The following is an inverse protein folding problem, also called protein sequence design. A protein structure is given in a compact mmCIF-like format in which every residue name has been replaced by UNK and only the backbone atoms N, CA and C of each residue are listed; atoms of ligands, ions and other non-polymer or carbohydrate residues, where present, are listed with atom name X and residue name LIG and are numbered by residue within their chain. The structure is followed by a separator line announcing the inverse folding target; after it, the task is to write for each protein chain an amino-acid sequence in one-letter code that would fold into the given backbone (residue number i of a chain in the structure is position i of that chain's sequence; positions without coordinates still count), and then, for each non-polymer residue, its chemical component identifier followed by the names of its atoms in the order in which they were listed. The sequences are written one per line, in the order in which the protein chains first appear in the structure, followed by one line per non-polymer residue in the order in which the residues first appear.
data_IF_597133827940
#
_entry.id   IF_597133827940
#
_cell.length_a   1.000
_cell.length_b   1.000
_cell.length_c   1.000
_cell.angle_alpha   90.00
_cell.angle_beta   90.00
_cell.angle_gamma   90.00
#
_symmetry.space_group_name_H-M   'P 1'
#
loop_
_entity.id
_entity.type
_entity.pdbx_description
1 polymer ?
#
# COMPACT_ATOMS: atom_id res chain seq x y z
N UNK A 1 -12.85 16.09 -4.92
CA UNK A 1 -12.02 15.24 -4.22
C UNK A 1 -12.60 16.28 -2.97
N UNK A 2 -13.34 15.54 -1.87
CA UNK A 2 -13.93 16.13 -0.61
C UNK A 2 -12.49 16.17 0.42
N UNK A 3 -12.16 16.98 0.79
CA UNK A 3 -10.74 17.16 1.65
C UNK A 3 -11.27 16.35 3.03
N UNK A 4 -10.62 15.46 3.58
CA UNK A 4 -11.00 14.70 4.54
C UNK A 4 -10.85 15.09 5.64
N UNK A 5 -11.47 15.42 6.24
CA UNK A 5 -11.64 16.25 7.65
C UNK A 5 -10.63 15.58 8.72
N UNK A 6 -10.49 16.02 9.43
CA UNK A 6 -9.49 16.09 11.16
C UNK A 6 -10.58 14.79 11.71
N UNK A 7 -11.54 15.43 11.42
CA UNK A 7 -13.14 14.18 12.25
C UNK A 7 -13.23 12.91 11.70
N UNK A 8 -12.80 12.65 10.35
CA UNK A 8 -12.90 11.71 9.80
C UNK A 8 -11.74 10.87 10.50
N UNK A 9 -10.28 11.36 9.97
CA UNK A 9 -9.05 10.64 10.90
C UNK A 9 -9.03 10.26 11.84
N UNK A 10 -9.76 10.89 12.94
CA UNK A 10 -9.83 10.81 13.89
C UNK A 10 -10.55 9.44 14.49
N UNK A 11 -11.82 9.78 13.79
CA UNK A 11 -12.93 8.41 13.38
C UNK A 11 -12.12 7.08 13.21
N UNK A 12 -11.26 6.87 12.28
CA UNK A 12 -10.65 5.98 11.68
C UNK A 12 -9.49 5.43 12.70
N UNK A 13 -9.19 6.28 13.43
CA UNK A 13 -8.00 5.64 14.75
C UNK A 13 -8.29 5.10 15.59
N UNK A 14 -9.93 5.93 16.30
CA UNK A 14 -10.46 5.35 17.40
C UNK A 14 -11.02 4.18 16.92
N UNK A 15 -11.93 3.84 15.83
CA UNK A 15 -11.74 2.30 15.41
C UNK A 15 -11.37 1.59 15.58
N UNK A 16 -9.96 1.97 15.25
CA UNK A 16 -8.75 0.82 15.16
C UNK A 16 -8.27 0.46 16.59
N UNK A 17 -8.21 1.69 17.77
CA UNK A 17 -8.02 1.28 18.74
C UNK A 17 -9.23 0.40 19.66
N UNK A 18 -10.30 0.50 19.13
CA UNK A 18 -11.61 -0.26 19.48
C UNK A 18 -11.33 -1.53 19.22
N UNK A 19 -10.72 -2.04 17.88
CA UNK A 19 -10.58 -3.63 17.15
C UNK A 19 -9.65 -3.78 18.45
N UNK A 20 -8.49 -3.22 18.67
CA UNK A 20 -7.23 -3.99 18.90
C UNK A 20 -7.45 -4.30 20.28
N UNK A 21 -8.70 -3.53 21.08
CA UNK A 21 -8.67 -4.05 22.90
C UNK A 21 -9.87 -5.74 22.91
N UNK A 22 -10.33 -5.68 22.07
CA UNK A 22 -10.94 -7.17 22.38
C UNK A 22 -10.72 -8.22 21.06
N UNK A 23 -9.82 -8.91 21.28
CA UNK A 23 -9.71 -10.54 20.27
C UNK A 23 -10.14 -11.50 20.39
N UNK A 24 -10.40 -12.65 19.48
CA UNK A 24 -10.70 -14.01 19.96
C UNK A 24 -10.03 -14.59 19.10
N UNK A 25 -8.96 -15.65 19.43
CA UNK A 25 -8.26 -16.58 18.76
C UNK A 25 -9.52 -18.08 18.76
N UNK A 26 -9.92 -18.70 17.69
CA UNK A 26 -10.11 -19.70 17.41
C UNK A 26 -9.86 -21.02 16.70
N UNK A 27 -10.12 -21.87 16.92
CA UNK A 27 -9.48 -23.53 16.22
C UNK A 27 -10.81 -23.91 15.31
N UNK A 28 -10.80 -24.29 13.54
CA UNK A 28 -11.71 -24.87 13.30
C UNK A 28 -10.68 -26.18 12.26
N UNK A 29 -12.11 -26.90 12.08
CA UNK A 29 -12.14 -27.92 11.05
C UNK A 29 -13.08 -27.48 10.04
N UNK A 30 -13.60 -26.31 9.67
CA UNK A 30 -14.66 -26.10 9.10
C UNK A 30 -13.31 -25.28 7.08
N UNK A 31 -13.45 -25.84 6.36
CA UNK A 31 -13.08 -25.15 5.20
C UNK A 31 -13.54 -24.18 4.76
N UNK A 32 -14.78 -23.38 4.86
CA UNK A 32 -16.13 -22.41 4.08
C UNK A 32 -15.59 -20.76 5.21
N UNK A 33 -14.39 -21.07 6.64
CA UNK A 33 -14.48 -20.29 7.23
C UNK A 33 -13.92 -19.03 6.41
N UNK A 34 -13.91 -17.77 5.91
CA UNK A 34 -13.39 -16.36 5.14
C UNK A 34 -13.26 -15.43 6.14
N UNK A 35 -11.82 -14.42 5.74
CA UNK A 35 -12.30 -13.38 6.34
C UNK A 35 -13.72 -12.27 5.79
N UNK A 36 -13.70 -11.39 7.12
CA UNK A 36 -15.27 -10.52 6.93
C UNK A 36 -16.37 -11.25 7.07
N UNK A 37 -16.51 -12.48 6.95
CA UNK A 37 -17.52 -13.42 7.85
C UNK A 37 -17.87 -13.15 9.14
N UNK A 38 -19.43 -13.14 9.44
CA UNK A 38 -19.99 -13.30 10.85
C UNK A 38 -19.83 -14.74 11.33
N UNK A 39 -19.47 -14.75 12.76
CA UNK A 39 -19.79 -15.78 13.48
C UNK A 39 -20.76 -15.41 14.24
N UNK A 40 -21.82 -16.63 14.56
CA UNK A 40 -22.28 -16.52 15.54
C UNK A 40 -21.91 -17.71 16.18
N UNK A 41 -21.59 -17.75 17.77
CA UNK A 41 -21.05 -18.06 18.62
C UNK A 41 -21.84 -18.51 19.93
N UNK A 42 -22.29 -20.32 19.47
CA UNK A 42 -23.20 -20.47 20.50
C UNK A 42 -22.37 -21.45 21.79
N UNK A 43 -22.91 -21.61 22.71
CA UNK A 43 -22.57 -22.33 23.93
C UNK A 43 -20.97 -21.87 24.74
N UNK A 44 -21.88 -20.28 25.46
CA UNK A 44 -21.08 -19.83 26.70
C UNK A 44 -20.13 -18.85 26.24
N UNK A 45 -20.28 -18.22 24.70
CA UNK A 45 -19.72 -16.74 24.17
C UNK A 45 -19.29 -15.83 25.58
N UNK A 46 -18.48 -15.28 25.27
CA UNK A 46 -18.13 -13.95 26.46
C UNK A 46 -19.41 -12.93 25.84
N UNK A 47 -19.77 -11.82 26.72
CA UNK A 47 -20.32 -11.32 26.47
C UNK A 47 -20.04 -9.85 24.99
N UNK A 48 -18.87 -9.99 25.15
CA UNK A 48 -18.22 -9.04 23.96
C UNK A 48 -19.22 -9.44 22.89
N UNK A 49 -19.12 -10.89 22.55
CA UNK A 49 -19.76 -11.63 21.37
C UNK A 49 -20.36 -12.10 21.35
N UNK A 50 -21.59 -11.87 22.04
CA UNK A 50 -22.70 -11.84 21.97
C UNK A 50 -23.80 -11.68 20.52
N UNK A 51 -23.36 -10.14 19.43
CA UNK A 51 -23.56 -10.07 18.62
C UNK A 51 -22.99 -11.09 17.48
N UNK A 52 -21.84 -11.37 17.92
CA UNK A 52 -21.17 -12.28 16.92
C UNK A 52 -19.62 -12.11 16.61
N UNK A 53 -19.00 -12.67 16.32
CA UNK A 53 -17.31 -12.66 15.93
C UNK A 53 -17.21 -11.85 14.37
N UNK A 54 -16.37 -10.85 13.86
CA UNK A 54 -15.85 -10.88 12.49
C UNK A 54 -14.73 -11.29 12.21
N UNK A 55 -14.53 -12.68 11.44
CA UNK A 55 -13.16 -13.25 11.21
C UNK A 55 -12.20 -12.26 10.53
N UNK A 56 -11.02 -11.75 11.26
CA UNK A 56 -10.27 -10.67 10.45
C UNK A 56 -9.15 -11.12 9.93
N UNK A 57 -8.38 -12.62 10.44
CA UNK A 57 -7.19 -12.80 9.90
C UNK A 57 -7.50 -14.66 10.09
N UNK A 58 -7.35 -15.30 9.04
CA UNK A 58 -7.14 -16.70 8.74
C UNK A 58 -5.87 -17.43 7.84
N UNK A 59 -5.56 -18.65 8.91
CA UNK A 59 -4.41 -19.42 8.41
C UNK A 59 -4.97 -21.20 8.67
N UNK A 60 -5.16 -21.47 7.42
CA UNK A 60 -5.51 -22.73 6.80
C UNK A 60 -4.20 -23.55 6.70
N UNK A 61 -4.15 -24.52 7.24
CA UNK A 61 -3.33 -26.11 7.19
C UNK A 61 -3.80 -27.10 6.99
N UNK A 62 -3.35 -27.90 5.65
CA UNK A 62 -3.68 -28.80 5.04
C UNK A 62 -2.62 -30.04 4.66
N UNK A 63 -2.67 -31.20 4.71
CA UNK A 63 -1.51 -32.31 4.77
C UNK A 63 -2.17 -33.47 4.21
N UNK A 64 -1.64 -33.91 3.12
CA UNK A 64 -2.04 -35.57 2.98
C UNK A 64 -2.25 -36.39 4.05
N UNK A 65 -1.84 -36.40 5.00
CA UNK A 65 -1.48 -37.12 6.31
C UNK A 65 -2.02 -36.49 7.38
N UNK A 66 -2.37 -35.44 7.22
CA UNK A 66 -3.06 -34.74 8.59
C UNK A 66 -4.69 -33.80 7.90
N UNK A 67 -5.32 -34.11 9.14
CA UNK A 67 -6.75 -33.37 9.15
C UNK A 67 -6.57 -32.03 8.52
N UNK A 68 -7.85 -31.53 8.30
CA UNK A 68 -7.68 -29.67 7.74
C UNK A 68 -8.13 -29.15 9.09
N UNK A 69 -6.79 -28.00 9.18
CA UNK A 69 -7.43 -27.10 10.38
C UNK A 69 -7.25 -25.93 9.77
N UNK A 70 -7.77 -25.08 10.76
CA UNK A 70 -8.17 -23.39 9.96
C UNK A 70 -8.02 -22.98 11.82
N UNK A 71 -6.80 -22.04 11.49
CA UNK A 71 -7.12 -20.88 12.81
C UNK A 71 -7.33 -19.74 12.54
N UNK A 72 -7.85 -19.14 13.04
CA UNK A 72 -8.73 -17.70 12.81
C UNK A 72 -8.63 -16.71 13.85
N UNK A 73 -8.44 -15.41 13.72
CA UNK A 73 -8.83 -14.44 14.70
C UNK A 73 -10.13 -13.58 14.19
N UNK A 74 -10.72 -13.17 15.45
CA UNK A 74 -11.82 -12.63 15.27
C UNK A 74 -11.89 -11.42 16.36
N UNK A 75 -12.74 -10.39 15.59
CA UNK A 75 -13.33 -9.04 16.96
C UNK A 75 -14.28 -9.54 16.57
N UNK A 76 -15.07 -8.37 17.73
CA UNK A 76 -16.21 -8.35 18.43
C UNK A 76 -17.00 -8.02 17.27
N UNK A 77 -18.72 -8.45 16.37
CA UNK A 77 -19.22 -7.80 15.50
C UNK A 77 -20.18 -6.51 15.83
N UNK A 78 -19.99 -5.76 15.59
CA UNK A 78 -20.46 -4.07 15.60
C UNK A 78 -20.91 -3.76 14.36
N UNK A 79 -22.16 -3.15 14.15
CA UNK A 79 -23.08 -2.35 13.52
C UNK A 79 -22.29 -0.64 13.27
N UNK A 80 -22.16 -0.11 14.05
CA UNK A 80 -21.06 1.10 14.17
C UNK A 80 -19.62 1.48 14.16
N UNK A 81 -19.07 0.23 14.28
CA UNK A 81 -17.52 0.33 14.69
C UNK A 81 -16.92 -1.02 13.12
N UNK A 82 -16.72 -0.14 12.57
CA UNK A 82 -16.08 -0.92 11.25
C UNK A 82 -14.47 -1.53 11.99
N UNK A 83 -14.20 -2.74 11.12
CA UNK A 83 -12.92 -3.02 10.95
C UNK A 83 -11.64 -1.99 10.11
N UNK A 84 -11.17 -2.24 11.40
CA UNK A 84 -9.69 -1.22 10.90
C UNK A 84 -8.14 -1.99 11.07
N UNK A 85 -7.85 -2.56 10.16
CA UNK A 85 -6.13 -3.48 9.79
C UNK A 85 -5.70 -2.14 10.77
N UNK A 86 -4.15 -2.86 11.15
CA UNK A 86 -3.58 -2.49 12.06
C UNK A 86 -2.39 -1.63 10.86
N UNK A 87 -2.31 -0.80 11.09
CA UNK A 87 -0.94 0.57 10.09
C UNK A 87 0.22 -0.61 10.32
N UNK A 88 0.63 -0.82 9.16
CA UNK A 88 1.98 -1.13 8.48
C UNK A 88 3.20 -0.51 8.45
N UNK A 89 4.00 -0.75 8.41
CA UNK A 89 5.17 0.33 8.21
C UNK A 89 4.89 0.55 7.07
N UNK A 90 5.47 2.21 6.53
CA UNK A 90 5.41 2.33 4.90
C UNK A 90 7.07 1.63 4.55
N UNK A 91 6.70 0.52 3.91
CA UNK A 91 8.03 0.34 3.22
C UNK A 91 9.02 1.26 2.39
N UNK A 92 10.26 0.99 2.81
CA UNK A 92 11.62 2.19 2.75
C UNK A 92 12.30 1.31 1.90
N UNK A 93 12.38 2.58 0.60
CA UNK A 93 13.46 1.67 -0.70
C UNK A 93 14.90 2.81 0.26
N UNK A 94 16.42 1.78 0.39
CA UNK A 94 17.39 2.06 0.73
C UNK A 94 17.97 2.24 -0.19
N UNK A 95 19.02 3.60 -0.70
CA UNK A 95 19.87 3.53 -1.89
C UNK A 95 18.96 3.70 -3.13
N UNK A 96 19.54 3.28 -4.41
CA UNK A 96 19.19 4.24 -5.66
C UNK A 96 18.26 3.11 -6.26
N UNK A 97 17.83 3.32 -7.61
CA UNK A 97 17.10 2.39 -8.09
C UNK A 97 17.68 2.91 -9.37
N UNK A 98 18.01 2.00 -10.63
CA UNK A 98 18.52 2.75 -11.74
C UNK A 98 17.29 2.54 -12.60
N UNK A 99 16.64 3.42 -13.28
CA UNK A 99 15.94 3.91 -14.48
C UNK A 99 16.18 4.64 -15.74
N UNK A 100 15.99 4.64 -16.55
CA UNK A 100 16.15 5.94 -18.18
C UNK A 100 15.57 6.46 -18.15
N UNK A 101 15.92 7.42 -18.72
CA UNK A 101 14.98 9.12 -19.13
C UNK A 101 14.19 8.89 -20.42
N UNK A 102 12.68 8.95 -20.31
CA UNK A 102 11.77 8.39 -21.24
C UNK A 102 11.10 10.36 -22.00
N UNK A 103 10.87 9.79 -23.55
CA UNK A 103 10.18 11.01 -23.76
C UNK A 103 9.09 10.11 -24.81
N UNK A 104 7.66 10.84 -24.64
CA UNK A 104 6.94 10.46 -25.79
C UNK A 104 7.10 10.46 -27.25
N UNK A 105 8.17 10.95 -27.52
CA UNK A 105 8.37 11.23 -29.09
C UNK A 105 10.11 10.38 -29.27
N UNK A 106 9.98 9.22 -30.10
CA UNK A 106 11.09 8.78 -30.62
C UNK A 106 12.20 9.21 -31.14
N UNK A 107 13.32 8.96 -30.84
CA UNK A 107 14.59 9.45 -30.90
C UNK A 107 14.29 11.44 -30.93
N UNK A 108 13.96 11.89 -29.68
CA UNK A 108 13.70 12.76 -29.63
C UNK A 108 15.54 13.66 -28.90
N UNK A 109 15.86 14.50 -29.63
CA UNK A 109 17.39 15.04 -29.31
C UNK A 109 17.08 15.94 -28.20
N UNK A 110 15.90 16.57 -27.55
CA UNK A 110 15.83 17.27 -26.48
C UNK A 110 15.86 16.65 -25.44
N UNK A 111 15.87 17.59 -24.24
CA UNK A 111 15.20 16.72 -22.68
C UNK A 111 13.21 16.79 -22.31
N UNK A 112 12.56 15.81 -22.83
CA UNK A 112 11.28 15.95 -22.42
C UNK A 112 11.15 16.16 -20.66
N UNK A 113 10.74 17.36 -20.50
CA UNK A 113 10.82 18.01 -19.04
C UNK A 113 9.25 18.72 -19.06
N UNK A 114 9.08 18.89 -18.18
CA UNK A 114 7.24 19.80 -17.78
C UNK A 114 8.19 21.27 -17.06
N UNK A 115 7.14 22.37 -17.36
CA UNK A 115 7.38 23.53 -16.54
C UNK A 115 7.84 23.87 -15.08
N UNK A 116 7.99 22.68 -14.26
CA UNK A 116 8.81 22.64 -13.01
C UNK A 116 10.18 22.30 -13.26
N UNK A 117 10.42 21.76 -14.57
CA UNK A 117 11.98 20.58 -14.82
C UNK A 117 12.06 19.12 -14.46
N UNK A 118 11.08 19.14 -14.61
CA UNK A 118 11.02 17.40 -13.97
C UNK A 118 10.38 16.61 -14.91
N UNK A 119 11.37 15.16 -14.99
CA UNK A 119 11.56 14.16 -16.17
C UNK A 119 10.80 13.31 -16.16
N UNK A 120 10.46 11.92 -16.76
CA UNK A 120 10.17 10.77 -16.86
C UNK A 120 10.64 9.60 -17.35
N UNK A 121 10.71 8.85 -16.71
CA UNK A 121 11.94 7.25 -16.33
C UNK A 121 11.17 6.22 -16.51
N UNK A 122 11.74 5.39 -17.37
CA UNK A 122 11.26 3.54 -17.05
C UNK A 122 12.23 3.54 -15.70
N UNK A 123 11.58 2.43 -15.15
CA UNK A 123 12.87 1.53 -14.26
C UNK A 123 13.50 0.41 -15.15
N UNK A 124 14.51 0.22 -14.84
CA UNK A 124 15.41 -0.79 -15.74
C UNK A 124 14.99 -2.53 -15.09
N UNK A 125 14.38 -2.72 -13.87
CA UNK A 125 13.31 -3.88 -13.87
C UNK A 125 12.00 -4.00 -14.05
N UNK A 126 11.28 -2.69 -14.68
CA UNK A 126 10.52 -2.83 -14.96
C UNK A 126 10.33 -3.59 -16.28
N UNK A 127 9.39 -4.40 -16.49
CA UNK A 127 8.87 -5.24 -17.52
C UNK A 127 7.86 -4.64 -18.36
N UNK A 128 6.79 -4.30 -17.91
CA UNK A 128 5.83 -3.89 -18.52
C UNK A 128 5.81 -2.62 -19.92
N UNK A 129 5.01 -3.20 -20.69
CA UNK A 129 4.80 -2.28 -22.18
C UNK A 129 4.21 -0.86 -21.93
N UNK A 130 4.46 0.11 -21.50
CA UNK A 130 4.14 1.38 -21.39
C UNK A 130 4.35 1.87 -22.62
N UNK A 131 2.99 2.83 -22.67
CA UNK A 131 3.59 3.91 -23.96
C UNK A 131 4.94 5.10 -23.73
N UNK A 132 5.07 5.09 -24.51
CA UNK A 132 6.28 6.20 -24.40
C UNK A 132 6.14 7.34 -23.95
N UNK A 133 6.61 7.98 -22.26
CA UNK A 133 6.41 9.15 -22.12
C UNK A 133 5.39 8.53 -20.62
N UNK A 134 4.94 7.74 -20.43
CA UNK A 134 3.63 7.28 -19.36
C UNK A 134 4.05 6.34 -18.43
N UNK A 135 5.64 6.00 -18.56
CA UNK A 135 6.34 5.13 -17.60
C UNK A 135 6.22 5.32 -16.34
N UNK A 136 6.51 6.98 -15.91
CA UNK A 136 6.11 7.25 -14.65
C UNK A 136 5.41 8.34 -14.73
N UNK A 137 5.29 8.52 -12.75
CA UNK A 137 4.91 10.34 -12.71
C UNK A 137 6.57 10.79 -12.93
N UNK A 138 6.09 12.12 -13.17
CA UNK A 138 7.13 13.28 -13.18
C UNK A 138 7.94 13.16 -12.00
N UNK A 139 9.54 13.20 -12.31
CA UNK A 139 10.46 13.02 -11.41
C UNK A 139 11.11 14.28 -10.88
N UNK A 140 11.52 14.97 -10.33
CA UNK A 140 12.35 16.02 -9.86
C UNK A 140 13.84 15.65 -10.09
N UNK A 141 14.70 16.06 -10.43
CA UNK A 141 15.81 16.11 -10.86
C UNK A 141 16.84 16.74 -9.88
N UNK A 142 17.53 16.19 -8.94
CA UNK A 142 18.30 16.42 -7.86
C UNK A 142 19.73 17.50 -8.44
N UNK A 143 19.91 18.25 -8.37
CA UNK A 143 20.40 19.56 -8.35
C UNK A 143 21.87 20.24 -7.20
N UNK A 144 22.81 20.34 -7.69
CA UNK A 144 23.70 20.40 -6.58
C UNK A 144 23.33 22.24 -6.03
N UNK A 145 22.76 22.60 -6.93
CA UNK A 145 22.27 24.06 -7.16
C UNK A 145 21.50 25.00 -7.69
N UNK A 146 19.84 25.14 -6.96
CA UNK A 146 18.89 25.83 -7.93
C UNK A 146 18.33 26.28 -6.49
N UNK A 147 17.96 27.81 -7.49
CA UNK A 147 16.91 28.66 -6.70
C UNK A 147 16.04 29.36 -7.59
N UNK A 148 14.92 30.01 -7.22
CA UNK A 148 13.68 30.71 -7.52
C UNK A 148 14.08 31.19 -9.44
N UNK A 149 15.40 31.76 -9.41
CA UNK A 149 15.46 32.42 -10.65
C UNK A 149 17.25 31.98 -11.33
N UNK A 150 17.83 31.14 -10.39
CA UNK A 150 18.92 31.02 -10.61
C UNK A 150 19.44 29.12 -10.41
N UNK A 151 20.76 28.45 -11.23
CA UNK A 151 20.90 27.28 -10.76
C UNK A 151 21.35 26.27 -11.19
N UNK A 152 22.07 25.51 -11.56
CA UNK A 152 22.96 24.45 -12.53
C UNK A 152 21.74 23.63 -12.93
N UNK A 153 21.52 24.25 -14.16
CA UNK A 153 20.56 23.09 -15.08
C UNK A 153 21.41 22.61 -16.23
N UNK A 154 21.45 21.01 -15.97
CA UNK A 154 22.04 20.62 -17.01
C UNK A 154 20.82 19.46 -17.43
N UNK A 155 20.54 19.64 -19.11
CA UNK A 155 19.43 19.01 -19.13
C UNK A 155 19.48 17.37 -19.69
N UNK A 156 18.97 16.39 -19.46
CA UNK A 156 19.02 15.39 -19.54
C UNK A 156 18.11 14.55 -21.10
N UNK A 157 19.26 13.55 -21.55
CA UNK A 157 18.28 13.57 -23.02
C UNK A 157 17.93 12.20 -22.65
N UNK A 158 16.68 12.07 -23.85
CA UNK A 158 15.79 10.67 -23.32
C UNK A 158 17.22 9.53 -23.86
N UNK A 159 16.63 8.56 -23.29
CA UNK A 159 18.04 6.94 -23.12
C UNK A 159 19.24 7.58 -22.01
N UNK A 160 19.05 8.41 -21.08
CA UNK A 160 20.19 8.55 -20.33
C UNK A 160 19.87 7.57 -19.17
N UNK A 161 20.95 7.16 -18.46
CA UNK A 161 20.83 6.47 -17.30
C UNK A 161 20.87 7.07 -16.08
N UNK A 162 19.91 6.87 -15.39
CA UNK A 162 19.95 7.88 -14.14
C UNK A 162 19.84 6.57 -13.08
N UNK A 163 20.47 7.29 -11.65
CA UNK A 163 19.85 6.49 -10.34
C UNK A 163 18.96 7.43 -8.95
N UNK A 164 17.23 7.15 -9.29
CA UNK A 164 16.64 7.05 -8.59
C UNK A 164 16.54 7.60 -7.32
N UNK A 165 16.73 8.03 -6.28
CA UNK A 165 16.75 8.57 -4.95
C UNK A 165 15.34 8.53 -4.46
N UNK A 166 14.73 7.88 -3.44
CA UNK A 166 13.60 8.03 -2.82
C UNK A 166 13.70 8.71 -1.28
N UNK A 167 12.69 9.78 -1.90
CA UNK A 167 12.63 10.82 0.00
C UNK A 167 11.77 10.52 0.76
N UNK A 168 12.34 9.82 1.97
CA UNK A 168 10.59 9.22 2.78
C UNK A 168 10.29 10.27 3.92
#
# INVERSE_FOLDING_TARGET
LQSESGYFYARLRHERYLNGQTRLSGVSSSATLAPGQVLKISGGAPQAFAPGAVITQLISRAARDASYEVTFEAIPYSETVCFRPELQDKPQIAGTVPARVTSPQAHDPYGHIDIEGRYKVNFLFDRDAWKPGEESLWLRLARPYAGDTHGLHLPLIPGTEVAIAFEQ
#
